data_IF_881817165074
#
_entry.id   IF_881817165074
#
_cell.length_a   1.000
_cell.length_b   1.000
_cell.length_c   1.000
_cell.angle_alpha   90.00
_cell.angle_beta   90.00
_cell.angle_gamma   90.00
#
_symmetry.space_group_name_H-M   'P 1'
#
loop_
_entity.id
_entity.type
_entity.pdbx_description
1 polymer ?
#
# COMPACT_ATOMS: atom_id res chain seq x y z
N UNK A 1 -0.61 -6.05 -18.07
CA UNK A 1 -1.91 -6.13 -17.30
C UNK A 1 -1.78 -5.13 -16.09
N UNK A 2 -0.64 -5.58 -15.38
CA UNK A 2 -0.41 -4.22 -13.85
C UNK A 2 -0.41 -3.26 -13.90
N UNK A 3 -0.22 -2.61 -15.72
CA UNK A 3 -0.67 -1.04 -15.70
C UNK A 3 -1.75 -0.44 -15.32
N UNK A 4 -2.64 -1.27 -15.94
CA UNK A 4 -4.14 -1.24 -16.01
C UNK A 4 -4.54 -1.21 -14.16
N UNK A 5 -4.22 -1.89 -13.52
CA UNK A 5 -4.29 -1.23 -12.01
C UNK A 5 -3.49 -0.23 -11.77
N UNK A 6 -2.17 0.33 -12.08
CA UNK A 6 -2.03 1.32 -11.44
C UNK A 6 -2.72 2.28 -12.32
N UNK A 7 -3.12 2.78 -13.30
CA UNK A 7 -4.11 3.43 -13.98
C UNK A 7 -5.28 3.62 -13.03
N UNK A 8 -5.87 2.69 -13.02
CA UNK A 8 -7.29 2.75 -12.19
C UNK A 8 -6.86 3.27 -10.61
N UNK A 9 -6.16 2.70 -10.00
CA UNK A 9 -5.94 2.99 -8.87
C UNK A 9 -5.15 4.41 -8.61
N UNK A 10 -3.92 5.28 -9.73
CA UNK A 10 -3.84 6.21 -9.50
C UNK A 10 -4.95 7.72 -9.76
N UNK A 11 -5.90 6.72 -10.82
CA UNK A 11 -7.08 7.66 -10.50
C UNK A 11 -8.34 7.60 -10.15
N UNK A 12 -7.94 7.23 -8.85
CA UNK A 12 -8.97 6.78 -7.95
C UNK A 12 -10.17 6.10 -8.34
N UNK A 13 -10.48 4.99 -8.70
CA UNK A 13 -11.37 4.18 -9.72
C UNK A 13 -11.48 2.58 -8.82
N UNK A 14 -11.77 2.67 -7.43
CA UNK A 14 -12.14 1.74 -6.72
C UNK A 14 -12.98 0.66 -7.00
N UNK A 15 -13.77 0.72 -7.56
CA UNK A 15 -14.44 -0.56 -8.06
C UNK A 15 -13.93 -1.24 -9.19
N UNK A 16 -12.83 -0.42 -10.27
CA UNK A 16 -12.36 -0.65 -11.28
C UNK A 16 -11.37 -1.07 -11.19
N UNK A 17 -10.23 -0.77 -9.88
CA UNK A 17 -8.96 -1.53 -9.12
C UNK A 17 -9.12 -2.78 -9.05
N UNK A 18 -10.46 -3.37 -8.13
CA UNK A 18 -10.90 -3.80 -7.34
C UNK A 18 -11.38 -5.13 -8.17
N UNK A 19 -11.95 -4.83 -9.31
CA UNK A 19 -11.94 -5.56 -10.26
C UNK A 19 -10.97 -6.02 -11.00
N UNK A 20 -10.15 -5.18 -11.37
CA UNK A 20 -8.73 -5.72 -11.86
C UNK A 20 -8.24 -6.96 -10.82
N UNK A 21 -8.06 -6.00 -9.25
CA UNK A 21 -7.20 -7.33 -8.90
C UNK A 21 -7.80 -8.80 -8.80
N UNK A 22 -9.35 -8.72 -8.74
CA UNK A 22 -9.72 -9.68 -8.59
C UNK A 22 -9.77 -10.72 -9.64
N UNK A 23 -9.77 -10.06 -11.12
CA UNK A 23 -9.12 -11.07 -12.31
C UNK A 23 -7.65 -11.60 -12.19
N UNK A 24 -6.50 -10.59 -11.80
CA UNK A 24 -5.36 -11.28 -12.17
C UNK A 24 -5.26 -11.81 -10.75
N UNK A 25 -5.80 -11.86 -9.88
CA UNK A 25 -6.01 -13.26 -8.86
C UNK A 25 -6.23 -14.58 -9.50
N UNK A 26 -7.64 -14.38 -10.20
CA UNK A 26 -8.10 -15.07 -10.33
C UNK A 26 -7.31 -16.13 -12.25
N UNK A 27 -6.45 -15.25 -12.52
CA UNK A 27 -5.80 -15.63 -13.77
C UNK A 27 -4.29 -16.05 -12.84
N UNK A 28 -4.54 -16.33 -11.48
CA UNK A 28 -3.17 -16.55 -10.42
C UNK A 28 -1.87 -15.97 -11.38
N UNK A 29 -2.00 -14.69 -11.42
CA UNK A 29 -0.98 -14.09 -10.64
C UNK A 29 0.05 -13.86 -9.49
N UNK A 30 1.11 -13.41 -9.15
CA UNK A 30 1.94 -13.20 -8.32
C UNK A 30 1.51 -11.97 -7.49
N UNK A 31 0.61 -12.39 -6.38
CA UNK A 31 -0.12 -11.40 -5.54
C UNK A 31 1.39 -10.33 -4.70
N UNK A 32 2.60 -10.17 -5.12
CA UNK A 32 3.32 -10.17 -4.73
C UNK A 32 3.82 -8.64 -5.74
N UNK A 33 3.69 -9.04 -7.10
CA UNK A 33 3.16 -8.18 -8.37
C UNK A 33 1.75 -7.41 -8.54
N UNK A 34 1.32 -7.74 -7.70
CA UNK A 34 -0.29 -7.28 -7.79
C UNK A 34 -0.20 -5.95 -6.78
N UNK A 35 1.16 -5.85 -5.59
CA UNK A 35 1.01 -4.85 -4.46
C UNK A 35 1.99 -4.36 -4.98
N UNK A 36 3.30 -4.76 -5.62
CA UNK A 36 4.19 -3.55 -6.60
C UNK A 36 3.29 -2.88 -7.59
N UNK A 37 2.57 -2.95 -8.36
CA UNK A 37 1.71 -2.29 -8.97
C UNK A 37 0.79 -0.92 -8.22
N UNK A 38 0.38 -1.54 -7.20
CA UNK A 38 -0.23 -0.68 -6.06
C UNK A 38 0.48 0.28 -5.59
N UNK A 39 2.05 -0.08 -5.15
CA UNK A 39 3.16 0.92 -4.95
C UNK A 39 3.38 1.93 -5.90
N UNK A 40 3.49 1.41 -7.07
CA UNK A 40 3.61 1.86 -8.35
C UNK A 40 2.52 2.99 -8.76
N UNK A 41 1.48 2.91 -8.21
CA UNK A 41 0.37 3.95 -8.37
C UNK A 41 0.27 4.65 -7.42
N UNK A 42 0.76 4.44 -6.05
CA UNK A 42 0.78 5.59 -5.11
C UNK A 42 1.54 6.98 -5.30
N UNK A 43 2.58 5.94 -5.62
CA UNK A 43 3.97 7.46 -6.35
C UNK A 43 3.48 7.82 -7.66
N UNK A 44 2.68 7.42 -8.47
CA UNK A 44 1.97 8.30 -9.42
C UNK A 44 0.96 9.51 -8.70
N UNK A 45 0.01 9.33 -7.39
CA UNK A 45 -1.00 9.88 -6.61
C UNK A 45 0.05 11.05 -5.70
N UNK A 46 1.14 10.74 -5.14
CA UNK A 46 2.12 11.14 -4.51
C UNK A 46 2.39 12.21 -5.35
N UNK A 47 2.83 12.45 -6.88
CA UNK A 47 3.67 13.33 -7.61
C UNK A 47 1.66 14.30 -8.01
N UNK A 48 1.02 13.81 -8.45
CA UNK A 48 -0.31 14.40 -8.91
C UNK A 48 -0.38 15.42 -7.73
N UNK A 49 -0.30 14.98 -6.62
CA UNK A 49 -0.58 15.71 -5.60
C UNK A 49 0.44 17.06 -5.38
N UNK A 50 1.81 16.38 -5.35
CA UNK A 50 3.14 17.80 -5.60
C UNK A 50 2.42 18.66 -6.87
N UNK A 51 2.45 18.45 -8.00
CA UNK A 51 1.94 19.40 -8.49
C UNK A 51 0.60 20.06 -8.39
N UNK A 52 0.01 19.75 -7.72
CA UNK A 52 -1.62 20.21 -7.18
C UNK A 52 -2.95 20.04 -7.69
N UNK A 53 -2.57 18.54 -8.46
CA UNK A 53 -3.66 18.25 -9.16
C UNK A 53 -4.46 17.32 -8.15
N UNK A 54 -4.04 16.72 -7.49
CA UNK A 54 -4.92 16.27 -6.16
C UNK A 54 -4.29 16.69 -4.40
N UNK A 55 -5.80 16.61 -3.81
CA UNK A 55 -5.69 16.89 -2.73
C UNK A 55 -5.43 16.14 -1.33
N UNK A 56 -5.51 16.48 -0.41
CA UNK A 56 -5.37 15.84 1.13
C UNK A 56 -6.70 14.71 1.42
N UNK A 57 -7.75 14.84 0.64
CA UNK A 57 -9.03 14.04 0.39
C UNK A 57 -8.39 12.65 -0.64
N UNK A 58 -8.02 13.31 -1.62
CA UNK A 58 -7.30 12.30 -2.51
C UNK A 58 -6.67 11.50 -2.28
N UNK A 59 -5.37 11.57 -1.43
CA UNK A 59 -4.41 11.26 -0.61
C UNK A 59 -4.93 10.19 0.19
N UNK A 60 -5.73 10.35 1.05
CA UNK A 60 -6.82 9.83 2.09
C UNK A 60 -7.27 8.68 1.55
N UNK A 61 -7.71 8.56 0.07
CA UNK A 61 -9.28 7.97 -0.66
C UNK A 61 -8.12 7.11 -1.16
N UNK A 62 -7.47 7.46 -1.65
CA UNK A 62 -6.60 6.17 -2.82
C UNK A 62 -5.34 5.38 -1.63
N UNK A 63 -5.67 6.05 0.44
CA UNK A 63 -5.41 4.81 0.88
C UNK A 63 -6.27 3.98 1.09
N UNK A 64 -7.92 4.33 1.16
CA UNK A 64 -8.57 3.52 1.44
C UNK A 64 -8.60 2.51 0.62
N UNK A 65 -8.73 2.51 -0.68
CA UNK A 65 -8.53 1.89 -2.25
C UNK A 65 -7.38 0.82 -1.82
N UNK A 66 -6.46 1.20 -1.62
CA UNK A 66 -5.28 0.50 -1.52
C UNK A 66 -5.51 -0.51 -0.22
N UNK A 67 -6.11 -0.31 0.82
CA UNK A 67 -6.61 -0.83 1.75
C UNK A 67 -7.59 -2.13 1.78
N UNK A 68 -8.63 -1.83 0.65
CA UNK A 68 -9.46 -2.47 0.03
C UNK A 68 -9.00 -3.38 -0.87
N UNK A 69 -7.78 -2.97 -1.54
CA UNK A 69 -7.52 -4.15 -2.75
C UNK A 69 -6.25 -5.17 -1.48
N UNK A 70 -5.75 -4.72 -0.48
CA UNK A 70 -4.65 -5.38 -0.01
C UNK A 70 -5.92 -6.47 0.74
N UNK A 71 -7.11 -5.97 1.60
CA UNK A 71 -7.64 -7.15 1.78
C UNK A 71 -8.51 -8.25 1.04
N UNK A 72 -8.24 -8.14 -0.73
CA UNK A 72 -8.42 -9.49 -1.17
C UNK A 72 -7.05 -9.94 -1.64
N UNK A 73 -5.88 -9.27 -1.76
CA UNK A 73 -4.66 -9.75 -1.97
C UNK A 73 -4.55 -10.53 -0.43
N UNK A 74 -4.27 -10.74 0.37
CA UNK A 74 -3.95 -10.96 1.88
C UNK A 74 -4.31 -12.65 1.61
N UNK A 75 -5.33 -12.79 1.68
CA UNK A 75 -6.23 -14.19 2.17
C UNK A 75 -5.34 -15.01 0.72
N UNK A 76 -5.00 -14.66 -0.30
CA UNK A 76 -4.52 -15.25 -1.45
C UNK A 76 -3.07 -15.60 -1.29
N UNK A 77 -2.35 -14.31 -0.52
CA UNK A 77 -0.85 -14.57 -0.21
C UNK A 77 -0.96 -15.99 0.70
N UNK A 78 -1.52 -15.77 1.93
CA UNK A 78 -1.36 -16.88 2.75
C UNK A 78 -1.51 -18.04 2.50
N UNK A 79 -2.36 -18.55 1.50
CA UNK A 79 -2.47 -19.63 0.61
C UNK A 79 -1.28 -20.61 0.17
N UNK A 80 -0.55 -19.25 -0.68
CA UNK A 80 0.78 -18.96 -1.66
C UNK A 80 1.47 -19.35 -0.61
N UNK A 81 2.13 -19.36 0.30
CA UNK A 81 3.22 -18.75 1.22
C UNK A 81 3.69 -19.56 2.73
N UNK A 82 3.79 -20.78 2.75
CA UNK A 82 4.62 -21.72 3.77
C UNK A 82 5.77 -20.44 3.13
N UNK A 83 6.65 -19.89 4.21
CA UNK A 83 8.27 -18.99 4.30
C UNK A 83 8.22 -18.16 3.55
N UNK A 84 7.92 -16.98 3.41
CA UNK A 84 8.65 -15.89 3.85
C UNK A 84 8.41 -14.72 4.33
N UNK A 85 8.56 -14.37 5.65
CA UNK A 85 8.62 -13.01 6.28
C UNK A 85 8.79 -11.94 5.10
N UNK A 86 7.67 -11.38 4.90
CA UNK A 86 7.60 -10.14 4.51
C UNK A 86 7.57 -8.89 5.22
N UNK A 87 9.37 -8.95 5.38
CA UNK A 87 9.99 -8.43 6.61
C UNK A 87 8.69 -7.10 6.88
N UNK A 88 7.97 -6.72 8.43
CA UNK A 88 7.90 -5.35 8.46
C UNK A 88 8.54 -4.23 7.34
N UNK A 89 7.19 -4.39 6.53
CA UNK A 89 7.30 -2.63 6.11
C UNK A 89 7.35 -1.59 7.08
N UNK A 90 8.70 -1.31 7.49
CA UNK A 90 8.46 -0.23 8.47
C UNK A 90 8.69 0.62 7.28
N UNK A 91 6.99 1.89 6.90
CA UNK A 91 7.49 2.53 6.35
C UNK A 91 8.20 3.80 7.12
N UNK A 92 9.54 3.91 7.09
CA UNK A 92 10.57 4.47 7.44
C UNK A 92 9.98 6.11 6.88
N UNK A 93 9.25 6.66 7.56
CA UNK A 93 9.05 8.22 7.25
C UNK A 93 10.38 8.75 7.16
N UNK A 94 10.30 9.86 6.63
CA UNK A 94 11.84 10.62 5.91
C UNK A 94 11.44 11.62 7.20
N UNK A 95 12.25 11.56 8.32
CA UNK A 95 12.96 12.77 9.37
C UNK A 95 12.04 14.28 9.06
N UNK A 96 10.99 14.67 9.85
CA UNK A 96 10.61 15.68 9.12
C UNK A 96 9.00 15.50 9.43
N UNK A 97 8.35 14.33 8.97
CA UNK A 97 6.63 14.31 8.89
C UNK A 97 6.47 14.54 10.42
N UNK A 98 5.04 15.40 10.24
CA UNK A 98 4.19 15.85 11.47
C UNK A 98 2.80 15.05 11.67
N UNK A 99 3.21 14.04 11.37
CA UNK A 99 1.97 13.06 11.53
C UNK A 99 2.08 12.28 13.22
N UNK A 100 2.50 12.99 13.90
CA UNK A 100 2.56 13.01 15.33
C UNK A 100 1.42 13.17 15.78
N UNK A 101 0.32 12.51 16.65
CA UNK A 101 -0.42 12.33 18.00
C UNK A 101 0.10 10.79 18.79
N UNK A 102 1.51 11.63 19.45
CA UNK A 102 1.45 10.99 20.92
C UNK A 102 1.22 9.38 21.81
N UNK A 103 1.87 9.62 22.78
CA UNK A 103 3.16 9.45 22.88
C UNK A 103 3.86 8.24 23.80
N UNK A 104 5.07 7.65 23.05
CA UNK A 104 5.78 6.46 23.74
C UNK A 104 6.62 6.83 25.12
N UNK A 105 6.21 6.23 25.92
CA UNK A 105 6.92 5.41 27.27
C UNK A 105 6.96 4.61 28.34
N UNK A 106 7.22 3.79 28.97
CA UNK A 106 8.90 3.86 29.33
C UNK A 106 9.67 2.74 29.07
N UNK A 107 11.10 3.40 28.92
CA UNK A 107 12.11 3.05 29.37
C UNK A 107 12.33 1.30 29.82
N UNK A 108 13.28 0.63 28.89
CA UNK A 108 13.81 -0.38 29.44
C UNK A 108 15.43 -0.42 29.14
N UNK A 109 16.09 0.16 30.26
CA UNK A 109 17.21 0.88 30.96
C UNK A 109 18.03 -0.46 29.98
N UNK A 110 19.67 0.16 29.43
CA UNK A 110 20.57 -0.79 29.56
C UNK A 110 21.56 -1.40 30.68
N UNK A 111 22.44 -2.19 29.85
CA UNK A 111 23.96 -2.65 29.99
C UNK A 111 24.27 -3.84 30.66
N UNK A 112 25.34 -4.54 29.46
CA UNK A 112 26.20 -5.63 30.24
C UNK A 112 26.42 -5.98 31.24
N UNK A 113 26.16 -7.00 31.16
CA UNK A 113 27.19 -7.74 31.38
C UNK A 113 27.02 -9.79 30.96
#
# INVERSE_FOLDING_TARGET
MSKELVIALSELQEEEALSIVRKLIDAGEDPLMIMDACGQAMDIVGKKYEEGVYFVPDLIFSGEILKSVSAVVKPKLAEGIDQKRLGQVVLGTVAGDIHDTEPALPLFNMSTF
#
